data_IF_886968496687
#
_entry.id   IF_886968496687
#
_cell.length_a   1.000
_cell.length_b   1.000
_cell.length_c   1.000
_cell.angle_alpha   90.00
_cell.angle_beta   90.00
_cell.angle_gamma   90.00
#
_symmetry.space_group_name_H-M   'P 1'
#
loop_
_entity.id
_entity.type
_entity.pdbx_description
1 polymer ?
#
# COMPACT_ATOMS: atom_id res chain seq x y z
N UNK A 1 -6.07 -30.27 16.05
CA UNK A 1 -5.95 -29.73 14.14
C UNK A 1 -6.99 -31.07 14.42
N UNK A 2 -7.94 -30.72 13.68
CA UNK A 2 -9.02 -31.91 13.18
C UNK A 2 -8.15 -32.96 12.35
N UNK A 3 -8.17 -34.39 12.60
CA UNK A 3 -7.52 -35.04 11.74
C UNK A 3 -8.98 -36.24 11.74
N UNK A 4 -9.33 -35.93 10.38
CA UNK A 4 -10.86 -36.91 10.19
C UNK A 4 -11.39 -36.57 9.06
N UNK A 5 -11.07 -35.15 8.60
CA UNK A 5 -12.10 -35.03 6.87
C UNK A 5 -11.12 -34.59 6.05
N UNK A 6 -9.54 -34.69 6.36
CA UNK A 6 -8.76 -34.20 4.86
C UNK A 6 -8.53 -35.31 3.96
N UNK A 7 -8.46 -34.76 2.56
CA UNK A 7 -7.60 -35.85 1.54
C UNK A 7 -6.37 -36.30 2.30
N UNK A 8 -5.82 -37.25 1.32
CA UNK A 8 -4.69 -37.78 1.46
C UNK A 8 -3.50 -37.21 1.51
N UNK A 9 -3.42 -35.53 0.76
CA UNK A 9 -2.46 -34.63 0.19
C UNK A 9 -2.76 -33.31 1.36
N UNK A 10 -4.01 -33.59 2.60
CA UNK A 10 -4.33 -32.59 3.38
C UNK A 10 -4.35 -31.46 2.94
N UNK A 11 -4.88 -30.98 1.55
CA UNK A 11 -5.27 -29.50 1.11
C UNK A 11 -6.72 -29.57 0.65
N UNK A 12 -7.43 -30.51 1.10
CA UNK A 12 -9.22 -30.21 1.02
C UNK A 12 -9.95 -30.85 2.21
N UNK A 13 -10.72 -30.25 3.07
CA UNK A 13 -11.40 -30.26 4.36
C UNK A 13 -12.79 -30.27 3.62
N UNK A 14 -13.71 -30.54 4.10
CA UNK A 14 -15.20 -31.37 3.94
C UNK A 14 -15.98 -30.81 5.27
N UNK A 15 -17.48 -30.35 5.34
CA UNK A 15 -18.32 -29.82 6.18
C UNK A 15 -19.69 -29.65 5.48
N UNK A 16 -20.77 -30.46 6.05
CA UNK A 16 -21.83 -30.32 6.19
C UNK A 16 -22.24 -29.13 6.77
N UNK A 17 -21.66 -28.31 7.65
CA UNK A 17 -21.51 -27.02 8.04
C UNK A 17 -20.98 -25.56 7.56
N UNK A 18 -22.10 -25.04 6.64
CA UNK A 18 -21.57 -23.73 5.92
C UNK A 18 -20.52 -22.81 7.04
N UNK A 19 -21.12 -22.73 8.36
CA UNK A 19 -20.67 -21.92 9.36
C UNK A 19 -18.88 -22.63 9.69
N UNK A 20 -19.23 -23.62 9.49
CA UNK A 20 -17.68 -24.62 10.22
C UNK A 20 -16.57 -24.25 9.49
N UNK A 21 -17.09 -24.37 7.95
CA UNK A 21 -16.01 -25.00 6.34
C UNK A 21 -15.79 -22.90 6.27
N UNK A 22 -16.70 -22.41 6.66
CA UNK A 22 -16.68 -20.83 6.63
C UNK A 22 -15.53 -19.40 7.81
N UNK A 23 -15.52 -20.15 9.02
CA UNK A 23 -14.60 -19.78 10.05
C UNK A 23 -13.52 -20.78 9.70
N UNK A 24 -12.91 -21.92 9.42
CA UNK A 24 -11.88 -22.43 8.88
C UNK A 24 -11.30 -21.94 7.79
N UNK A 25 -11.88 -21.09 6.88
CA UNK A 25 -11.25 -20.10 5.41
C UNK A 25 -11.08 -19.15 6.48
N UNK A 26 -11.49 -18.26 7.30
CA UNK A 26 -11.13 -17.11 8.44
C UNK A 26 -9.67 -17.76 8.94
N UNK A 27 -9.68 -18.74 9.60
CA UNK A 27 -8.54 -19.64 10.22
C UNK A 27 -7.46 -19.47 9.36
N UNK A 28 -7.05 -20.13 8.25
CA UNK A 28 -6.54 -20.10 7.12
C UNK A 28 -5.97 -18.78 6.79
N UNK A 29 -6.80 -17.70 7.04
CA UNK A 29 -6.48 -16.14 6.44
C UNK A 29 -5.57 -16.13 7.27
N UNK A 30 -5.98 -16.03 8.22
CA UNK A 30 -5.48 -15.47 9.69
C UNK A 30 -3.83 -16.18 9.93
N UNK A 31 -3.66 -17.09 9.47
CA UNK A 31 -2.27 -18.02 9.48
C UNK A 31 -1.47 -17.63 7.83
N UNK A 32 -1.91 -16.61 7.35
CA UNK A 32 -1.22 -16.84 6.12
C UNK A 32 -1.62 -17.79 4.98
N UNK A 33 -2.57 -17.95 4.61
CA UNK A 33 -3.21 -19.77 3.96
C UNK A 33 -4.81 -18.78 3.08
N UNK A 34 -4.62 -19.23 1.85
CA UNK A 34 -6.17 -19.06 1.42
C UNK A 34 -6.90 -20.23 1.53
N UNK A 35 -7.71 -20.07 1.42
CA UNK A 35 -8.73 -21.12 1.45
C UNK A 35 -9.77 -21.41 0.08
N UNK A 36 -10.25 -22.22 -1.28
CA UNK A 36 -11.41 -21.80 -1.62
C UNK A 36 -12.42 -22.95 -1.59
N UNK A 37 -13.85 -21.98 -0.86
CA UNK A 37 -15.10 -22.76 -0.78
C UNK A 37 -15.86 -23.21 -1.63
N UNK A 38 -16.42 -24.50 -1.91
CA UNK A 38 -17.35 -24.58 -3.07
C UNK A 38 -18.39 -26.05 -2.67
N UNK A 39 -19.44 -26.07 -3.12
CA UNK A 39 -20.51 -26.64 -2.64
C UNK A 39 -19.49 -27.91 -3.54
N UNK A 40 -20.08 -29.45 -2.54
CA UNK A 40 -19.29 -30.56 -3.44
C UNK A 40 -20.34 -31.16 -3.97
N UNK A 41 -21.29 -31.36 -2.77
CA UNK A 41 -22.97 -32.35 -3.25
C UNK A 41 -24.40 -31.37 -3.05
N UNK A 42 -25.03 -31.68 -3.64
CA UNK A 42 -26.26 -31.15 -3.45
C UNK A 42 -27.33 -31.59 -3.43
N UNK A 43 -27.07 -33.10 -2.79
CA UNK A 43 -28.09 -34.00 -2.48
C UNK A 43 -28.87 -33.89 -1.30
N UNK A 44 -30.08 -34.48 -1.34
CA UNK A 44 -31.62 -34.24 -1.17
C UNK A 44 -31.83 -34.00 0.46
N UNK A 45 -30.42 -33.77 1.38
CA UNK A 45 -31.02 -33.00 2.18
C UNK A 45 -30.68 -32.28 3.33
N UNK A 46 -29.09 -32.05 2.66
CA UNK A 46 -28.04 -30.70 3.28
C UNK A 46 -27.18 -30.72 2.52
N UNK A 47 -26.17 -29.80 1.76
CA UNK A 47 -25.26 -29.48 1.11
C UNK A 47 -24.14 -29.72 1.82
N UNK A 48 -23.13 -30.63 0.88
CA UNK A 48 -21.77 -31.09 1.37
C UNK A 48 -20.81 -29.56 0.90
N UNK A 49 -20.50 -29.11 1.93
CA UNK A 49 -19.07 -28.31 1.15
C UNK A 49 -17.56 -28.72 1.82
N UNK A 50 -16.93 -28.32 0.59
CA UNK A 50 -15.45 -28.10 0.39
C UNK A 50 -14.48 -27.24 0.31
N UNK A 51 -13.77 -27.06 0.90
CA UNK A 51 -12.43 -26.32 1.34
C UNK A 51 -11.42 -26.78 0.68
N UNK A 52 -10.82 -26.02 -0.44
CA UNK A 52 -9.57 -26.31 -1.07
C UNK A 52 -8.48 -25.55 -0.65
N UNK A 53 -7.57 -25.77 0.47
CA UNK A 53 -6.21 -25.09 1.11
C UNK A 53 -5.51 -24.78 -0.41
N UNK A 54 -5.58 -22.88 -0.33
CA UNK A 54 -4.35 -23.11 -1.38
C UNK A 54 -3.03 -22.77 -0.89
N UNK A 55 -1.81 -23.28 -1.25
CA UNK A 55 -0.39 -23.28 -0.71
C UNK A 55 -0.46 -21.20 0.36
N UNK A 56 0.13 -21.32 0.63
CA UNK A 56 0.67 -19.85 1.42
C UNK A 56 1.05 -18.48 0.47
N UNK A 57 -0.04 -17.68 0.84
CA UNK A 57 0.00 -16.34 -0.10
C UNK A 57 1.44 -16.00 -0.79
N UNK A 58 1.12 -16.99 -2.23
CA UNK A 58 2.15 -16.55 -3.00
C UNK A 58 1.70 -15.66 -3.82
N UNK A 59 2.35 -14.35 -4.41
CA UNK A 59 2.04 -12.87 -5.39
C UNK A 59 1.04 -13.05 -6.88
N UNK A 60 0.85 -14.77 -6.87
CA UNK A 60 0.01 -15.25 -8.70
C UNK A 60 -1.30 -15.06 -8.09
N UNK A 61 -2.05 -14.33 -6.76
CA UNK A 61 -3.43 -14.46 -7.04
C UNK A 61 -3.56 -13.67 -7.74
N UNK A 62 -5.22 -13.91 -8.38
CA UNK A 62 -5.04 -13.34 -10.14
C UNK A 62 -6.02 -12.25 -9.54
N UNK A 63 -4.65 -10.60 -9.86
CA UNK A 63 -5.64 -9.57 -9.62
C UNK A 63 -6.73 -9.51 -10.88
N UNK A 64 -8.14 -8.95 -9.82
CA UNK A 64 -9.04 -8.63 -11.54
C UNK A 64 -8.53 -7.69 -12.85
N UNK A 65 -8.47 -8.59 -13.61
CA UNK A 65 -8.06 -7.73 -14.72
C UNK A 65 -8.74 -6.66 -15.37
N UNK A 66 -8.28 -5.67 -15.33
CA UNK A 66 -9.56 -4.46 -15.35
C UNK A 66 -10.49 -4.08 -16.60
N UNK A 67 -10.14 -5.29 -17.29
CA UNK A 67 -10.83 -5.84 -18.84
C UNK A 67 -12.61 -6.00 -18.47
N UNK A 68 -12.69 -6.83 -17.49
CA UNK A 68 -14.09 -7.04 -17.16
C UNK A 68 -14.16 -7.02 -15.92
N UNK A 69 -15.07 -5.59 -15.79
CA UNK A 69 -15.99 -5.08 -13.86
C UNK A 69 -16.99 -5.91 -14.85
N UNK A 70 -17.37 -7.11 -14.05
CA UNK A 70 -18.87 -7.69 -13.29
C UNK A 70 -19.23 -7.14 -11.99
N UNK A 71 -20.08 -6.25 -12.03
CA UNK A 71 -21.09 -6.36 -10.65
C UNK A 71 -21.63 -7.00 -10.44
N UNK A 72 -21.12 -7.80 -9.18
CA UNK A 72 -21.85 -8.97 -8.78
C UNK A 72 -22.15 -8.36 -7.56
N UNK A 73 -24.08 -8.70 -7.06
CA UNK A 73 -24.47 -8.35 -6.21
C UNK A 73 -23.80 -9.25 -4.88
N UNK A 74 -23.46 -9.01 -4.26
CA UNK A 74 -22.79 -10.18 -2.97
C UNK A 74 -23.75 -9.93 -1.57
N UNK A 75 -24.42 -10.85 -0.94
CA UNK A 75 -25.61 -10.69 -0.06
C UNK A 75 -24.57 -11.44 1.10
N UNK A 76 -23.74 -11.10 1.78
CA UNK A 76 -23.00 -12.12 2.86
C UNK A 76 -22.18 -11.03 3.86
N UNK A 77 -21.44 -11.63 4.83
CA UNK A 77 -20.71 -10.63 5.72
C UNK A 77 -19.06 -10.88 4.64
N UNK A 78 -18.57 -8.85 4.79
CA UNK A 78 -17.38 -9.00 4.08
C UNK A 78 -16.45 -9.22 5.73
N UNK A 79 -15.38 -10.24 5.61
CA UNK A 79 -14.43 -10.11 6.35
C UNK A 79 -13.24 -9.58 6.33
N UNK A 80 -13.13 -8.50 6.98
CA UNK A 80 -11.36 -7.93 6.60
C UNK A 80 -10.50 -8.68 8.19
N UNK A 81 -10.02 -9.40 7.46
CA UNK A 81 -8.76 -10.44 8.07
C UNK A 81 -7.42 -9.32 8.59
N UNK A 82 -6.63 -8.97 9.11
CA UNK A 82 -5.32 -8.19 9.49
C UNK A 82 -4.48 -9.54 9.36
N UNK A 83 -3.92 -9.52 8.69
CA UNK A 83 -2.88 -10.64 8.13
C UNK A 83 -1.62 -9.79 8.15
N UNK A 84 -0.41 -10.37 8.79
CA UNK A 84 0.77 -9.70 8.85
C UNK A 84 1.76 -8.78 8.63
N UNK A 85 1.13 -8.87 6.82
CA UNK A 85 1.56 -8.06 5.45
C UNK A 85 0.12 -6.59 5.77
N UNK A 86 -0.65 -6.79 6.54
CA UNK A 86 -1.83 -5.46 6.23
C UNK A 86 -2.23 -5.50 4.97
N UNK A 87 -2.60 -7.16 4.16
CA UNK A 87 -3.44 -6.83 3.48
C UNK A 87 -4.88 -7.11 3.59
N UNK A 88 -5.76 -6.86 2.73
CA UNK A 88 -7.01 -6.95 3.23
C UNK A 88 -6.86 -8.13 2.50
N UNK A 89 -7.81 -9.36 2.48
CA UNK A 89 -8.76 -10.32 1.48
C UNK A 89 -10.02 -10.11 2.09
N UNK A 90 -10.70 -10.19 0.89
CA UNK A 90 -12.23 -10.30 1.20
C UNK A 90 -12.70 -11.48 0.64
N UNK A 91 -14.16 -12.35 1.61
CA UNK A 91 -14.45 -13.57 0.58
C UNK A 91 -15.65 -13.21 -0.38
N UNK A 92 -15.27 -13.59 -1.65
CA UNK A 92 -16.93 -13.49 -2.29
C UNK A 92 -16.97 -15.05 -3.11
N UNK A 93 -18.11 -15.12 -2.87
CA UNK A 93 -18.74 -16.27 -3.49
C UNK A 93 -17.93 -17.78 -2.95
N UNK A 94 -17.30 -17.73 -1.69
CA UNK A 94 -16.21 -18.79 -1.15
C UNK A 94 -15.15 -18.51 -1.59
N UNK A 95 -14.49 -17.93 -2.11
CA UNK A 95 -12.95 -17.43 -2.20
C UNK A 95 -12.70 -16.18 -1.77
N UNK A 96 -11.27 -16.73 -1.50
CA UNK A 96 -10.46 -15.38 -1.05
C UNK A 96 -10.07 -14.27 -2.23
N UNK A 97 -10.17 -13.07 -2.00
CA UNK A 97 -9.80 -12.33 -3.23
C UNK A 97 -9.24 -11.08 -2.39
N UNK A 98 -8.18 -10.66 -3.17
CA UNK A 98 -7.23 -10.02 -2.55
C UNK A 98 -7.77 -8.34 -3.00
N UNK A 99 -7.69 -7.92 -1.57
CA UNK A 99 -7.83 -6.10 -1.81
C UNK A 99 -7.20 -5.23 -1.79
N UNK A 100 -5.94 -5.25 -1.90
CA UNK A 100 -4.80 -4.25 -1.30
C UNK A 100 -4.21 -4.06 -0.03
N UNK A 101 -3.73 -3.31 0.57
CA UNK A 101 -3.18 -3.53 1.73
C UNK A 101 -3.94 -2.71 2.07
N UNK A 102 -4.44 -2.54 3.97
CA UNK A 102 -5.36 -2.15 4.61
C UNK A 102 -5.31 -0.38 4.55
N UNK A 103 -3.91 -0.09 4.84
CA UNK A 103 -4.01 1.51 4.21
C UNK A 103 -3.89 2.14 3.63
N UNK A 104 -3.82 1.70 2.04
CA UNK A 104 -4.22 2.35 0.65
C UNK A 104 -5.82 1.91 0.85
N UNK A 105 -6.08 1.08 1.20
CA UNK A 105 -8.02 0.49 1.08
C UNK A 105 -8.75 1.90 1.94
N UNK A 106 -8.04 1.57 3.28
CA UNK A 106 -8.13 2.72 4.34
C UNK A 106 -8.78 4.09 3.58
N UNK A 107 -7.72 4.60 3.27
CA UNK A 107 -7.66 6.28 2.42
C UNK A 107 -8.49 6.11 1.13
N UNK A 108 -8.62 5.12 0.25
CA UNK A 108 -9.18 4.73 -0.57
C UNK A 108 -11.04 5.41 -0.07
N UNK A 109 -10.96 4.51 0.91
CA UNK A 109 -12.77 4.54 1.51
C UNK A 109 -12.82 5.74 1.74
N UNK A 110 -12.00 6.77 3.01
CA UNK A 110 -12.36 7.74 3.17
C UNK A 110 -12.32 8.92 2.00
N UNK A 111 -11.98 8.89 0.78
CA UNK A 111 -12.14 9.40 -0.55
C UNK A 111 -13.65 9.38 -0.63
N UNK A 112 -14.28 8.01 -1.00
CA UNK A 112 -15.35 8.03 -1.16
C UNK A 112 -16.74 7.93 -0.32
N UNK A 113 -16.10 8.16 1.14
CA UNK A 113 -16.75 8.98 2.33
C UNK A 113 -17.20 10.37 2.49
N UNK A 114 -16.10 10.88 2.05
CA UNK A 114 -15.95 12.63 1.73
C UNK A 114 -16.79 13.17 0.84
N UNK A 115 -16.87 12.00 -0.48
CA UNK A 115 -17.73 12.46 -1.82
C UNK A 115 -19.06 12.25 -1.38
N UNK A 116 -19.40 11.82 -0.16
CA UNK A 116 -20.81 11.16 0.03
C UNK A 116 -20.94 12.26 0.90
N UNK A 117 -20.16 12.35 1.53
CA UNK A 117 -20.93 13.38 2.98
C UNK A 117 -21.23 15.04 1.58
N UNK A 118 -19.78 15.47 0.43
CA UNK A 118 -20.41 16.35 -0.22
C UNK A 118 -21.43 16.42 -1.25
N UNK A 119 -22.01 15.06 -1.77
CA UNK A 119 -23.05 15.07 -2.03
C UNK A 119 -24.58 15.11 -1.44
N UNK A 120 -25.01 14.37 -0.04
CA UNK A 120 -25.72 14.48 0.55
C UNK A 120 -25.65 15.60 1.39
N UNK A 121 -24.78 16.73 1.84
CA UNK A 121 -24.58 17.57 2.80
C UNK A 121 -23.88 18.89 2.52
N UNK A 122 -23.58 18.92 0.75
CA UNK A 122 -23.43 20.12 0.57
C UNK A 122 -21.83 21.05 0.67
N UNK A 123 -20.97 19.93 1.65
CA UNK A 123 -20.31 20.68 2.57
C UNK A 123 -18.80 20.65 1.47
N UNK A 124 -18.17 21.96 1.86
CA UNK A 124 -17.29 22.12 1.19
C UNK A 124 -15.79 20.98 1.45
N UNK A 125 -15.27 20.11 0.68
CA UNK A 125 -14.47 18.91 0.78
C UNK A 125 -13.36 19.23 -0.07
N UNK A 126 -12.12 18.51 -0.05
CA UNK A 126 -10.64 18.82 -0.54
C UNK A 126 -10.15 17.53 -0.37
N UNK A 127 -9.63 17.30 -1.19
CA UNK A 127 -9.51 15.75 -1.55
C UNK A 127 -7.76 15.53 -2.15
N UNK A 128 -6.72 15.15 -1.09
CA UNK A 128 -5.18 15.54 -1.66
C UNK A 128 -4.78 14.53 -1.55
N UNK A 129 -3.66 13.81 -2.57
CA UNK A 129 -2.98 12.82 -2.89
C UNK A 129 -2.03 12.47 -2.75
N UNK A 130 -1.22 12.49 -1.88
CA UNK A 130 0.35 12.80 -1.02
C UNK A 130 1.40 12.01 -1.59
N UNK A 131 2.42 12.80 -2.64
CA UNK A 131 3.39 11.75 -3.07
C UNK A 131 4.53 11.93 -2.26
N UNK A 132 5.29 10.61 -2.02
CA UNK A 132 6.59 10.61 -0.94
C UNK A 132 7.10 11.95 -0.76
N UNK A 133 6.74 12.31 0.38
CA UNK A 133 7.08 13.90 0.88
C UNK A 133 8.76 13.73 1.89
N UNK A 134 9.59 14.92 1.94
CA UNK A 134 10.32 14.69 2.84
C UNK A 134 10.74 16.35 3.15
N UNK A 135 11.71 16.50 4.18
CA UNK A 135 11.89 17.56 4.91
C UNK A 135 12.51 17.50 6.29
N UNK A 136 12.80 18.46 6.87
CA UNK A 136 12.78 19.47 8.27
C UNK A 136 11.91 18.15 9.36
N UNK A 137 11.77 17.94 10.34
CA UNK A 137 11.09 17.75 11.50
C UNK A 137 10.40 16.20 10.97
N UNK A 138 10.94 15.67 10.00
CA UNK A 138 10.40 14.10 9.88
C UNK A 138 10.98 13.38 10.97
N UNK A 139 10.14 12.11 11.48
CA UNK A 139 10.97 11.30 12.23
C UNK A 139 12.01 10.70 11.76
N UNK A 140 12.61 9.85 12.33
CA UNK A 140 13.84 9.61 12.27
C UNK A 140 13.83 8.50 12.02
N UNK A 141 13.13 7.95 12.09
CA UNK A 141 11.87 5.91 12.27
C UNK A 141 10.90 5.88 11.37
N UNK A 142 10.58 7.00 10.30
CA UNK A 142 9.34 7.17 9.63
C UNK A 142 8.76 5.52 8.65
N UNK A 143 10.30 4.82 9.05
CA UNK A 143 10.29 3.52 8.03
C UNK A 143 10.41 4.48 6.47
N UNK A 144 10.74 5.59 5.98
CA UNK A 144 10.61 6.11 5.02
C UNK A 144 12.12 6.19 4.26
N UNK A 145 12.91 6.16 3.24
CA UNK A 145 14.11 6.00 2.50
C UNK A 145 14.94 7.33 2.87
N UNK A 146 14.49 8.07 2.32
CA UNK A 146 15.09 9.42 2.96
C UNK A 146 15.64 9.80 4.68
N UNK A 147 14.43 9.56 5.55
CA UNK A 147 15.55 9.89 7.09
C UNK A 147 15.71 8.91 7.30
N UNK A 148 15.47 7.26 6.74
CA UNK A 148 16.57 6.16 7.02
C UNK A 148 17.62 6.46 6.64
N UNK A 149 17.87 6.81 5.45
CA UNK A 149 19.37 6.65 4.80
C UNK A 149 20.18 8.11 4.93
N UNK A 150 19.49 9.46 5.80
CA UNK A 150 19.89 10.52 6.36
C UNK A 150 20.38 10.12 7.71
N UNK A 151 20.07 9.06 8.64
CA UNK A 151 19.59 8.29 10.12
C UNK A 151 21.25 7.67 9.57
N UNK A 152 21.14 6.45 8.79
CA UNK A 152 22.05 6.20 8.74
C UNK A 152 24.15 6.15 8.85
N UNK A 153 23.57 7.48 7.95
CA UNK A 153 24.91 8.19 7.33
C UNK A 153 25.42 8.86 8.80
N UNK A 154 24.67 9.94 9.12
CA UNK A 154 25.27 10.72 10.05
C UNK A 154 25.50 9.96 11.27
N UNK A 155 25.35 8.73 11.41
CA UNK A 155 25.96 7.56 12.07
C UNK A 155 26.91 6.79 11.74
N UNK A 156 27.62 6.67 10.74
CA UNK A 156 28.69 6.25 10.01
C UNK A 156 28.18 4.90 9.63
N UNK A 157 26.62 4.47 10.14
CA UNK A 157 26.47 3.15 9.92
C UNK A 157 26.28 2.83 8.06
N UNK A 158 26.49 1.67 7.60
CA UNK A 158 26.10 0.88 6.38
C UNK A 158 24.21 1.62 5.86
N UNK A 159 24.41 1.84 4.56
CA UNK A 159 23.52 2.36 4.29
C UNK A 159 22.74 0.93 3.60
N UNK A 160 21.46 0.78 3.86
CA UNK A 160 20.61 -0.47 3.62
C UNK A 160 19.77 -0.24 2.44
N UNK A 161 19.99 -0.72 1.51
CA UNK A 161 19.39 -1.29 0.22
C UNK A 161 18.38 -1.94 -0.17
N UNK A 162 17.57 -2.33 -0.31
CA UNK A 162 16.32 -3.55 -0.48
C UNK A 162 16.30 -3.77 -2.03
N UNK A 163 16.34 -4.72 -2.57
CA UNK A 163 16.57 -5.10 -3.59
C UNK A 163 18.39 -4.59 -4.39
N UNK A 164 18.13 -4.26 -5.88
CA UNK A 164 19.29 -4.09 -6.38
C UNK A 164 19.49 -2.38 -6.78
N UNK A 165 18.60 -1.83 -6.59
CA UNK A 165 18.79 -0.26 -5.90
C UNK A 165 18.12 0.29 -7.13
N UNK A 166 17.59 -0.24 -7.96
CA UNK A 166 17.13 0.36 -9.63
C UNK A 166 15.93 0.57 -9.69
N UNK A 167 15.18 0.35 -8.51
CA UNK A 167 13.71 1.35 -8.22
C UNK A 167 13.55 2.64 -8.43
N UNK A 168 12.63 3.05 -8.43
CA UNK A 168 12.45 4.68 -8.74
C UNK A 168 11.58 5.22 -8.01
N UNK A 169 11.87 6.17 -7.09
CA UNK A 169 10.81 6.95 -6.30
C UNK A 169 10.94 8.40 -6.48
N UNK A 170 9.68 9.10 -6.80
CA UNK A 170 9.25 10.25 -6.67
C UNK A 170 9.61 11.27 -5.22
N UNK A 171 10.35 12.10 -5.19
CA UNK A 171 10.44 12.96 -3.80
C UNK A 171 9.70 14.82 -3.80
N UNK A 172 8.92 14.88 -3.19
CA UNK A 172 8.15 15.97 -3.33
C UNK A 172 9.10 16.71 -1.42
N UNK A 173 9.50 18.35 -2.15
CA UNK A 173 9.89 18.81 -0.79
C UNK A 173 8.68 19.51 0.09
N UNK A 174 8.89 19.41 1.08
CA UNK A 174 7.96 19.78 2.29
C UNK A 174 6.99 20.94 1.89
N UNK A 175 7.85 22.38 1.51
CA UNK A 175 7.14 23.30 1.07
C UNK A 175 6.78 23.81 -0.04
N UNK A 176 7.08 22.51 -1.28
CA UNK A 176 5.96 22.40 -2.23
C UNK A 176 4.86 21.55 -1.65
N UNK A 177 5.06 20.87 -1.22
CA UNK A 177 3.43 19.93 -0.67
C UNK A 177 2.56 21.48 -0.27
N UNK A 178 2.85 22.00 0.39
CA UNK A 178 2.03 22.55 1.58
C UNK A 178 1.66 23.88 0.98
N UNK A 179 2.69 24.33 0.14
CA UNK A 179 1.78 25.31 -0.85
C UNK A 179 0.86 24.58 -1.68
N UNK A 180 0.80 23.36 -2.19
CA UNK A 180 -0.11 22.45 -3.07
C UNK A 180 -1.23 22.47 -2.26
N UNK A 181 -1.47 21.78 -1.31
CA UNK A 181 -2.63 21.92 -0.18
C UNK A 181 -2.82 23.47 0.09
N UNK A 182 -2.41 24.65 0.20
CA UNK A 182 -2.98 25.59 -0.08
C UNK A 182 -3.25 26.42 -0.93
N UNK A 183 -3.33 26.18 -1.99
CA UNK A 183 -3.59 26.51 -2.97
C UNK A 183 -5.18 25.32 -3.67
N UNK A 184 -4.75 23.76 -3.32
CA UNK A 184 -6.61 22.98 -3.26
C UNK A 184 -7.03 23.61 -2.24
N UNK A 185 -6.66 24.15 -1.39
CA UNK A 185 -7.98 24.38 -0.13
C UNK A 185 -8.94 25.81 -0.48
N UNK A 186 -8.17 26.60 -1.20
CA UNK A 186 -8.44 28.36 -2.07
C UNK A 186 -9.07 27.77 -2.99
N UNK A 187 -9.05 26.82 -3.83
CA UNK A 187 -9.19 26.62 -5.28
C UNK A 187 -11.36 25.88 -4.80
N UNK A 188 -11.97 25.91 -6.44
CA UNK A 188 -13.02 25.25 -6.44
C UNK A 188 -13.26 24.20 -6.75
N UNK A 189 -11.59 23.08 -6.33
CA UNK A 189 -11.64 21.88 -7.10
C UNK A 189 -12.34 20.85 -5.66
N UNK A 190 -13.22 19.78 -6.15
CA UNK A 190 -13.82 19.11 -5.10
C UNK A 190 -13.40 17.52 -5.37
N UNK A 191 -12.84 17.28 -6.70
CA UNK A 191 -11.75 16.23 -6.64
C UNK A 191 -10.40 15.61 -6.33
N UNK A 192 -10.19 14.41 -6.66
CA UNK A 192 -8.87 13.88 -5.92
C UNK A 192 -7.81 15.00 -6.64
N UNK A 193 -7.33 15.80 -5.67
CA UNK A 193 -5.52 15.82 -6.71
C UNK A 193 -4.24 15.30 -6.03
N UNK A 194 -3.27 15.07 -7.38
CA UNK A 194 -1.91 14.43 -6.78
C UNK A 194 -1.33 15.58 -6.49
N UNK A 195 -0.77 15.86 -5.40
CA UNK A 195 0.50 16.79 -5.40
C UNK A 195 2.06 15.42 -4.70
N UNK A 196 2.62 16.02 -5.66
CA UNK A 196 4.33 15.50 -5.66
C UNK A 196 5.01 15.68 -7.13
N UNK A 197 6.28 15.15 -6.76
CA UNK A 197 7.41 14.96 -7.69
C UNK A 197 7.12 14.40 -9.04
N UNK A 198 6.96 14.95 -10.46
CA UNK A 198 7.03 13.80 -11.64
C UNK A 198 8.66 13.77 -11.62
N UNK A 199 9.51 14.33 -11.09
CA UNK A 199 11.06 13.84 -11.19
C UNK A 199 11.49 12.42 -10.45
N UNK A 200 11.52 11.27 -10.93
CA UNK A 200 12.12 9.65 -10.29
C UNK A 200 13.37 9.55 -10.05
N UNK A 201 13.90 9.57 -9.37
CA UNK A 201 15.24 8.87 -9.24
C UNK A 201 15.41 7.67 -8.70
N UNK A 202 17.03 6.91 -8.83
CA UNK A 202 17.00 5.48 -8.37
C UNK A 202 17.10 5.39 -7.26
N UNK A 203 17.00 4.59 -6.41
CA UNK A 203 17.08 4.49 -4.90
C UNK A 203 18.68 4.53 -4.44
N UNK A 204 19.35 3.85 -5.47
CA UNK A 204 20.92 3.80 -5.85
C UNK A 204 21.50 5.11 -5.75
N UNK A 205 20.82 5.53 -6.77
CA UNK A 205 21.75 7.29 -6.91
C UNK A 205 21.06 8.27 -5.80
N UNK A 206 19.72 8.25 -5.53
CA UNK A 206 19.51 8.93 -4.06
C UNK A 206 20.94 8.33 -2.83
N UNK A 207 21.07 7.23 -2.77
CA UNK A 207 21.90 6.61 -1.54
C UNK A 207 23.10 7.44 -1.86
N UNK A 208 23.64 7.48 -2.92
CA UNK A 208 25.24 8.29 -3.59
C UNK A 208 24.95 9.59 -3.12
N UNK A 209 23.73 10.44 -3.13
CA UNK A 209 24.24 11.78 -3.39
C UNK A 209 23.94 12.04 -1.68
N UNK A 210 23.06 11.47 -0.94
CA UNK A 210 23.13 11.45 0.18
C UNK A 210 24.45 11.64 0.95
N UNK A 211 25.14 10.10 0.81
CA UNK A 211 26.51 10.25 1.20
C UNK A 211 27.51 11.22 0.84
N UNK A 212 27.35 11.86 -0.66
CA UNK A 212 28.18 12.93 -0.85
C UNK A 212 28.02 14.04 0.07
N UNK A 213 26.47 14.22 0.02
CA UNK A 213 26.15 15.62 0.91
C UNK A 213 26.56 15.26 2.68
N UNK A 214 26.35 14.15 3.41
CA UNK A 214 26.44 14.27 4.67
C UNK A 214 28.25 14.16 4.81
N UNK A 215 29.06 13.56 3.64
CA UNK A 215 30.23 13.64 3.97
C UNK A 215 30.82 12.10 4.53
N UNK A 216 29.69 11.07 4.93
CA UNK A 216 30.16 9.96 5.67
C UNK A 216 30.79 8.65 4.75
N UNK A 217 31.54 8.40 5.71
CA UNK A 217 32.04 7.01 4.40
C UNK A 217 31.20 5.48 4.76
N UNK A 218 30.26 5.75 5.04
CA UNK A 218 29.24 4.44 4.76
C UNK A 218 29.27 3.83 3.78
N UNK A 219 29.60 2.84 3.80
CA UNK A 219 29.14 1.81 2.76
C UNK A 219 27.70 1.26 2.09
N UNK A 220 27.43 0.88 0.89
CA UNK A 220 25.96 0.21 0.82
C UNK A 220 25.96 -1.33 0.68
N UNK A 221 24.91 -1.70 1.57
CA UNK A 221 24.52 -2.79 1.63
C UNK A 221 23.14 -2.98 0.98
N UNK A 222 23.40 -4.45 0.43
CA UNK A 222 22.09 -4.88 0.02
C UNK A 222 21.54 -6.01 0.56
N UNK A 223 20.07 -5.77 0.82
CA UNK A 223 19.07 -6.65 1.07
C UNK A 223 17.94 -6.94 0.52
N UNK A 224 17.71 -8.74 0.79
CA UNK A 224 16.23 -8.92 -0.14
C UNK A 224 15.04 -7.83 -0.22
N UNK A 225 14.81 -7.59 -1.85
CA UNK A 225 13.66 -6.70 -1.64
C UNK A 225 12.03 -7.20 -0.99
N UNK A 226 11.90 -6.41 0.00
CA UNK A 226 10.36 -6.78 0.56
C UNK A 226 9.31 -7.14 -0.79
N UNK A 227 8.25 -8.51 -0.41
CA UNK A 227 7.81 -8.75 -1.20
C UNK A 227 6.41 -7.67 -1.51
N UNK A 228 6.39 -6.83 -1.01
CA UNK A 228 5.19 -5.63 -1.10
C UNK A 228 5.69 -4.19 -1.40
N UNK A 229 7.04 -4.09 -1.92
CA UNK A 229 7.38 -2.76 -2.48
C UNK A 229 7.41 -2.54 -3.93
N UNK A 230 5.93 -1.29 -3.94
CA UNK A 230 6.13 -1.06 -5.42
C UNK A 230 7.17 -0.36 -6.49
N UNK A 231 7.67 -1.50 -7.17
CA UNK A 231 8.71 -0.91 -8.52
C UNK A 231 8.64 0.54 -8.90
N UNK A 232 7.21 1.47 -9.16
CA UNK A 232 7.50 2.36 -9.05
C UNK A 232 6.48 3.38 -8.65
N UNK A 233 6.67 4.32 -8.53
CA UNK A 233 5.99 5.91 -7.74
C UNK A 233 6.56 6.67 -8.13
N UNK A 234 5.69 7.42 -9.56
CA UNK A 234 5.69 8.45 -9.98
C UNK A 234 4.19 9.33 -9.82
N UNK A 235 4.09 10.44 -9.45
CA UNK A 235 2.56 11.20 -9.53
C UNK A 235 2.66 11.81 -11.28
N UNK A 236 1.72 11.52 -11.84
CA UNK A 236 0.93 12.47 -12.80
C UNK A 236 0.27 13.71 -11.97
N UNK A 237 0.74 14.69 -12.61
CA UNK A 237 0.04 15.91 -11.44
C UNK A 237 -0.46 16.71 -12.79
N UNK A 238 -0.69 16.61 -13.79
CA UNK A 238 -1.17 17.59 -14.99
C UNK A 238 -2.43 18.30 -14.14
N UNK A 239 -3.81 17.97 -13.52
CA UNK A 239 -4.65 18.16 -12.66
C UNK A 239 -3.94 18.83 -12.00
N UNK A 240 -3.01 19.19 -10.75
CA UNK A 240 -2.44 19.88 -10.15
C UNK A 240 -1.56 21.12 -10.76
N UNK A 241 -0.89 21.14 -11.81
CA UNK A 241 -0.76 22.17 -13.18
C UNK A 241 -1.97 23.30 -13.27
N UNK A 242 -2.93 22.21 -14.19
CA UNK A 242 -4.10 22.98 -14.74
C UNK A 242 -5.03 23.71 -13.72
N UNK A 243 -5.48 23.00 -12.62
CA UNK A 243 -6.25 23.47 -11.84
C UNK A 243 -5.90 24.48 -10.90
N UNK A 244 -4.67 24.28 -10.52
CA UNK A 244 -4.08 24.79 -8.89
C UNK A 244 -3.26 25.66 -9.54
N UNK A 245 -2.73 26.02 -10.75
CA UNK A 245 -1.61 26.69 -11.06
C UNK A 245 -0.05 26.40 -10.30
N UNK A 246 0.03 25.38 -9.97
CA UNK A 246 1.13 24.44 -8.79
C UNK A 246 2.00 23.13 -9.90
N UNK A 247 3.36 23.27 -8.90
CA UNK A 247 4.06 22.10 -9.24
C UNK A 247 5.07 22.05 -8.35
N UNK A 248 5.91 21.02 -8.43
CA UNK A 248 7.40 21.68 -7.13
C UNK A 248 8.35 22.17 -7.77
N UNK A 249 8.97 22.89 -7.11
CA UNK A 249 9.79 24.57 -7.36
C UNK A 249 11.50 23.80 -6.67
N UNK A 250 10.99 22.96 -5.68
CA UNK A 250 12.18 22.96 -4.57
C UNK A 250 13.03 21.63 -5.14
N UNK A 251 14.39 21.70 -6.00
CA UNK A 251 15.18 20.48 -6.28
C UNK A 251 15.31 19.41 -5.48
N UNK A 252 15.93 18.44 -5.42
CA UNK A 252 15.98 17.48 -4.71
C UNK A 252 17.24 17.53 -3.80
N UNK A 253 18.11 18.23 -4.09
CA UNK A 253 19.60 18.85 -3.57
C UNK A 253 19.43 19.65 -2.46
N UNK A 254 18.77 20.71 -2.81
CA UNK A 254 17.91 21.69 -2.08
C UNK A 254 17.29 21.56 -0.81
N UNK A 255 16.40 20.59 -1.32
CA UNK A 255 15.53 20.30 -0.08
C UNK A 255 16.43 18.91 0.88
N UNK A 256 17.23 17.94 0.03
CA UNK A 256 18.29 17.57 1.22
C UNK A 256 18.85 18.05 1.81
N UNK A 257 19.82 19.09 1.47
CA UNK A 257 20.55 20.33 2.23
C UNK A 257 20.04 20.68 3.48
N UNK A 258 18.82 20.92 3.21
CA UNK A 258 17.93 21.68 4.40
C UNK A 258 17.70 20.37 5.30
N UNK A 259 17.33 19.39 5.22
CA UNK A 259 16.91 18.12 5.43
C UNK A 259 17.71 17.60 6.00
N UNK A 260 19.10 17.53 6.09
CA UNK A 260 20.40 16.91 6.59
C UNK A 260 20.66 17.64 7.46
N UNK A 261 20.80 19.28 7.57
CA UNK A 261 20.66 20.07 8.31
C UNK A 261 20.45 20.00 9.22
N UNK A 262 18.89 20.17 9.63
CA UNK A 262 18.09 19.74 10.75
C UNK A 262 17.86 18.53 11.40
N UNK A 263 18.39 17.28 10.64
CA UNK A 263 18.47 16.08 11.47
C UNK A 263 20.09 16.05 11.81
N UNK A 264 21.00 16.70 11.90
CA UNK A 264 22.16 17.28 12.72
C UNK A 264 21.99 17.71 13.71
N UNK A 265 21.20 18.63 13.86
CA UNK A 265 20.49 19.32 14.61
C UNK A 265 19.32 18.79 16.14
N UNK A 266 18.83 18.21 15.25
CA UNK A 266 17.89 17.20 16.04
C UNK A 266 18.50 16.32 16.77
#
# INVERSE_FOLDING_TARGET
>A
MMLGDGNKEGNKYYSSSFRLISDFQELLLRIGYAGNIAIHDKGKSKPLYRIHILNRFNNKYRTPTYSNRCIQNYNGFVYCVNVPNHIIYVRRNGKAVFCGNCYDEAKRFSEALVMAFYRKYNLSVKIARIFNTYGPKMKRDDGRVVPAFIGQTLKNEPLTIFGRGDQTRSFCYVSDLVEGLYRLLKSKEIGPINLGNPREMKVFDLAKLIIKMTGAKSKIIYKPLPVDDPKCRCPEIKRAKELLNWQPKVNLEQGLKKTINWFKTA
#
